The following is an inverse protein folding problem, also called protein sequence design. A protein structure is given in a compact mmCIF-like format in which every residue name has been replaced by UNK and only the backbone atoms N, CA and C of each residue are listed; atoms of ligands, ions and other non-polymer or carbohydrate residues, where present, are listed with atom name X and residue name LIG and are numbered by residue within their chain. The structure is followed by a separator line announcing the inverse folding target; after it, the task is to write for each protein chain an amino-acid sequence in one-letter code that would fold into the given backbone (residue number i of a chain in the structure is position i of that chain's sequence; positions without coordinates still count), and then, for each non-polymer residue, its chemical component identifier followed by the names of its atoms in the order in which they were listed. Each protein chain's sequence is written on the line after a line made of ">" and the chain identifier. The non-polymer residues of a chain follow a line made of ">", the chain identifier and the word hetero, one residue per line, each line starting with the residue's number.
data_IF_625025711142
#
_entry.id   IF_625025711142
#
_cell.length_a   1.000
_cell.length_b   1.000
_cell.length_c   1.000
_cell.angle_alpha   90.00
_cell.angle_beta   90.00
_cell.angle_gamma   90.00
#
_symmetry.space_group_name_H-M   'P 1'
#
loop_
_entity.id
_entity.type
_entity.pdbx_description
1 polymer ?
#
# COMPACT_ATOMS: atom_id res chain seq x y z
N UNK A 1 -11.02 -23.72 12.77
CA UNK A 1 -9.33 -23.21 13.77
C UNK A 1 -8.85 -24.31 12.34
N UNK A 2 -7.53 -24.05 11.86
CA UNK A 2 -6.65 -25.07 11.01
C UNK A 2 -5.50 -25.25 11.63
N UNK A 3 -5.55 -26.52 12.00
CA UNK A 3 -3.95 -26.93 13.07
C UNK A 3 -2.85 -26.93 12.12
N UNK A 4 -2.28 -26.22 11.17
CA UNK A 4 -1.26 -26.11 10.59
C UNK A 4 -1.27 -24.82 10.19
N UNK A 5 0.46 -24.85 8.92
CA UNK A 5 1.00 -23.34 8.65
C UNK A 5 -0.39 -23.20 7.68
N UNK A 6 -0.88 -21.91 7.08
CA UNK A 6 -2.03 -21.21 6.04
C UNK A 6 -1.29 -20.03 5.04
N UNK A 7 -2.23 -20.12 4.59
CA UNK A 7 -1.33 -18.28 3.65
C UNK A 7 -1.53 -17.70 4.47
N UNK A 8 -2.55 -17.19 5.92
CA UNK A 8 -2.33 -16.06 6.71
C UNK A 8 -1.43 -16.36 7.78
N UNK A 9 -1.07 -17.52 8.04
CA UNK A 9 0.91 -17.61 8.66
C UNK A 9 1.60 -16.72 8.23
N UNK A 10 1.50 -17.27 6.36
CA UNK A 10 2.72 -17.02 5.15
C UNK A 10 2.72 -15.51 6.00
N UNK A 11 1.20 -14.53 5.67
CA UNK A 11 0.91 -13.35 5.52
C UNK A 11 1.92 -12.31 6.48
N UNK A 12 1.15 -13.16 7.74
CA UNK A 12 1.25 -12.69 9.29
C UNK A 12 3.12 -12.69 9.40
N UNK A 13 3.66 -13.87 8.98
CA UNK A 13 4.81 -13.83 9.22
C UNK A 13 6.21 -12.71 8.20
N UNK A 14 4.97 -12.36 6.99
CA UNK A 14 5.93 -10.88 6.28
C UNK A 14 5.52 -9.62 7.09
N UNK A 15 4.18 -9.76 7.59
CA UNK A 15 3.91 -8.40 8.60
C UNK A 15 4.50 -7.95 9.92
N UNK A 16 4.85 -8.97 10.38
CA UNK A 16 5.25 -9.05 12.07
C UNK A 16 6.72 -9.40 11.46
N UNK A 17 7.17 -9.96 10.91
CA UNK A 17 8.56 -10.80 10.39
C UNK A 17 9.09 -11.53 11.63
N UNK A 18 8.19 -12.32 12.43
CA UNK A 18 8.39 -13.05 12.86
C UNK A 18 8.03 -14.53 12.17
N UNK A 19 8.80 -15.30 12.31
CA UNK A 19 8.83 -16.55 11.92
C UNK A 19 8.05 -17.80 11.89
N UNK A 20 6.80 -17.72 11.43
CA UNK A 20 6.22 -18.48 12.52
C UNK A 20 6.41 -20.41 12.23
N UNK A 21 6.86 -20.58 10.51
CA UNK A 21 6.93 -21.56 10.29
C UNK A 21 7.84 -22.41 10.84
N UNK A 22 9.42 -21.78 10.62
CA UNK A 22 10.61 -21.62 11.06
C UNK A 22 10.15 -22.25 13.03
N UNK A 23 9.70 -21.42 13.69
CA UNK A 23 9.49 -21.40 15.14
C UNK A 23 8.51 -22.92 15.27
N UNK A 24 7.51 -23.10 14.64
CA UNK A 24 6.66 -24.20 14.77
C UNK A 24 7.58 -25.42 14.39
N UNK A 25 8.40 -25.59 13.61
CA UNK A 25 8.99 -26.76 12.67
C UNK A 25 10.10 -26.67 14.42
N UNK A 26 10.55 -26.06 14.81
CA UNK A 26 11.40 -25.96 16.23
C UNK A 26 10.51 -26.53 17.37
N UNK A 27 9.78 -26.40 17.47
CA UNK A 27 8.57 -26.26 18.67
C UNK A 27 7.88 -28.16 18.57
N UNK A 28 7.57 -27.99 17.22
CA UNK A 28 7.69 -29.73 17.02
C UNK A 28 8.48 -31.31 17.08
N UNK A 29 10.14 -30.48 17.62
CA UNK A 29 11.31 -31.53 17.63
C UNK A 29 10.91 -31.05 19.42
N UNK A 30 10.50 -30.28 20.17
CA UNK A 30 10.45 -30.24 21.67
C UNK A 30 11.04 -28.83 22.00
N UNK A 31 11.62 -27.92 21.25
CA UNK A 31 11.84 -26.64 21.51
C UNK A 31 10.51 -25.75 23.00
N UNK A 32 10.68 -24.79 23.20
CA UNK A 32 9.70 -23.87 23.89
C UNK A 32 9.73 -22.73 23.55
N UNK A 33 9.37 -21.81 23.81
CA UNK A 33 8.97 -20.37 22.85
C UNK A 33 10.09 -19.75 23.54
N UNK A 34 10.33 -19.68 24.91
CA UNK A 34 10.98 -19.12 25.86
C UNK A 34 12.83 -19.12 24.97
N UNK A 35 12.85 -20.35 24.38
CA UNK A 35 14.45 -21.01 24.36
C UNK A 35 14.78 -20.80 23.01
N UNK A 36 14.01 -20.31 22.34
CA UNK A 36 14.26 -19.86 20.88
C UNK A 36 14.61 -18.40 20.88
N UNK A 37 15.49 -17.96 19.92
CA UNK A 37 15.85 -16.68 20.26
C UNK A 37 14.88 -15.75 19.04
N UNK A 38 14.70 -14.75 19.37
CA UNK A 38 14.27 -13.62 18.34
C UNK A 38 15.33 -13.89 17.08
N UNK A 39 14.70 -13.78 15.70
CA UNK A 39 15.96 -13.32 14.62
C UNK A 39 16.00 -12.29 14.08
N UNK A 40 14.81 -11.42 14.62
CA UNK A 40 14.77 -9.84 13.86
C UNK A 40 15.98 -9.07 14.91
N UNK A 41 15.67 -9.10 16.33
CA UNK A 41 15.74 -7.72 17.81
C UNK A 41 17.39 -8.44 17.81
N UNK A 42 17.83 -10.04 17.61
CA UNK A 42 18.83 -9.89 17.75
C UNK A 42 19.06 -10.30 19.38
N UNK A 43 20.20 -10.14 20.09
CA UNK A 43 20.79 -10.66 21.33
C UNK A 43 19.40 -10.57 22.34
N UNK A 44 19.26 -10.66 23.18
CA UNK A 44 18.24 -10.43 24.59
C UNK A 44 17.28 -10.22 24.38
N UNK A 45 16.37 -10.72 23.85
CA UNK A 45 14.59 -11.37 23.09
C UNK A 45 14.63 -12.88 22.99
N UNK A 46 13.23 -12.95 23.03
CA UNK A 46 13.42 -14.93 22.40
C UNK A 46 12.11 -14.46 21.55
N UNK A 47 11.56 -15.92 21.73
CA UNK A 47 10.06 -16.08 20.45
C UNK A 47 8.83 -15.79 21.66
N UNK A 48 9.01 -15.58 22.52
CA UNK A 48 8.24 -16.18 23.49
C UNK A 48 7.62 -14.64 23.59
N UNK A 49 7.18 -13.73 22.59
CA UNK A 49 6.28 -11.78 22.68
C UNK A 49 5.41 -12.28 21.44
N UNK A 50 4.56 -11.03 21.77
CA UNK A 50 3.79 -10.50 20.48
C UNK A 50 4.20 -9.13 20.09
N UNK A 51 4.09 -9.67 18.80
CA UNK A 51 4.95 -8.62 18.11
C UNK A 51 4.10 -7.45 18.08
N UNK A 52 4.54 -5.83 18.40
CA UNK A 52 3.77 -4.74 18.24
C UNK A 52 4.30 -4.35 16.72
N UNK A 53 3.24 -3.73 15.93
CA UNK A 53 3.75 -2.77 14.71
C UNK A 53 3.21 -1.21 15.07
N UNK A 54 4.36 -0.38 14.27
CA UNK A 54 4.34 0.62 14.09
C UNK A 54 3.75 0.98 12.48
N UNK A 55 3.08 0.25 12.22
CA UNK A 55 2.43 0.49 10.62
C UNK A 55 1.42 -0.38 10.00
N UNK A 56 0.75 -0.23 8.94
CA UNK A 56 -0.29 -0.61 8.60
C UNK A 56 -0.20 -1.88 7.36
N UNK A 57 -0.69 -3.00 7.50
CA UNK A 57 -0.13 -4.18 6.37
C UNK A 57 -1.49 -4.47 5.57
N UNK A 58 -1.47 -4.03 4.08
CA UNK A 58 -2.82 -4.21 3.36
C UNK A 58 -2.46 -5.42 2.69
N UNK A 59 -3.59 -6.44 2.84
CA UNK A 59 -3.16 -7.48 1.51
C UNK A 59 -4.56 -7.30 0.59
N UNK A 60 -4.18 -7.72 -0.84
CA UNK A 60 -4.93 -7.41 -1.50
C UNK A 60 -4.58 -9.15 -2.90
N UNK A 61 -5.79 -9.67 -2.56
CA UNK A 61 -6.14 -10.49 -3.67
C UNK A 61 -5.81 -10.45 -5.12
N UNK A 62 -5.49 -11.24 -6.00
CA UNK A 62 -5.19 -11.54 -7.36
C UNK A 62 -6.46 -12.15 -8.00
N UNK A 63 -6.74 -11.92 -8.86
CA UNK A 63 -8.19 -12.19 -9.66
C UNK A 63 -7.52 -12.90 -10.78
N UNK A 64 -7.72 -13.86 -11.55
CA UNK A 64 -7.32 -13.90 -13.09
C UNK A 64 -8.56 -13.79 -14.09
N UNK A 65 -9.16 -12.96 -13.94
CA UNK A 65 -10.41 -12.42 -14.98
C UNK A 65 -10.02 -12.25 -16.22
N UNK A 66 -9.13 -11.87 -16.76
CA UNK A 66 -8.25 -11.38 -17.85
C UNK A 66 -8.19 -12.50 -18.98
N UNK A 67 -7.98 -13.54 -18.19
CA UNK A 67 -8.02 -15.10 -18.52
C UNK A 67 -9.00 -15.85 -18.89
N UNK A 68 -9.91 -15.37 -17.93
CA UNK A 68 -11.38 -15.86 -17.60
C UNK A 68 -12.40 -14.84 -18.07
N UNK A 69 -12.77 -14.38 -19.07
CA UNK A 69 -13.70 -13.78 -18.96
C UNK A 69 -15.15 -13.91 -19.17
N UNK A 70 -15.48 -15.14 -19.36
CA UNK A 70 -16.98 -15.59 -19.08
C UNK A 70 -17.10 -16.09 -17.84
N UNK A 71 -16.42 -16.45 -16.63
CA UNK A 71 -16.23 -16.64 -15.75
C UNK A 71 -16.99 -15.83 -14.28
N UNK A 72 -17.72 -16.15 -14.26
CA UNK A 72 -18.44 -15.30 -12.46
C UNK A 72 -17.64 -14.77 -11.87
N UNK A 73 -17.35 -13.52 -11.84
CA UNK A 73 -16.75 -12.44 -11.32
C UNK A 73 -17.46 -12.14 -9.45
N UNK A 74 -18.38 -12.73 -9.16
CA UNK A 74 -19.07 -12.58 -7.73
C UNK A 74 -18.47 -13.70 -6.98
N UNK A 75 -18.00 -13.30 -5.70
CA UNK A 75 -17.26 -13.26 -5.13
C UNK A 75 -17.87 -14.17 -3.73
N UNK A 76 -17.81 -15.01 -3.38
CA UNK A 76 -18.28 -15.57 -2.53
C UNK A 76 -17.62 -16.25 -1.24
N UNK A 77 -17.95 -17.74 -0.62
CA UNK A 77 -16.99 -18.33 0.39
C UNK A 77 -15.79 -19.42 -0.18
N UNK A 78 -16.34 -19.37 -1.49
CA UNK A 78 -15.27 -20.14 -2.17
C UNK A 78 -14.55 -18.90 -2.86
N UNK A 79 -13.12 -19.69 -2.40
CA UNK A 79 -12.04 -18.97 -2.95
C UNK A 79 -11.45 -18.33 -5.16
N UNK A 80 -11.60 -17.59 -5.58
CA UNK A 80 -11.19 -17.42 -6.84
C UNK A 80 -9.66 -16.44 -7.30
N UNK A 81 -8.94 -16.17 -6.22
CA UNK A 81 -8.14 -15.41 -6.59
C UNK A 81 -6.78 -16.35 -6.29
N UNK A 82 -5.66 -16.48 -7.48
CA UNK A 82 -4.86 -16.76 -8.07
C UNK A 82 -3.64 -16.87 -7.11
N UNK A 83 -3.51 -15.33 -6.60
CA UNK A 83 -2.22 -14.86 -6.07
C UNK A 83 -2.85 -13.83 -4.84
N UNK A 84 -1.79 -12.81 -4.39
CA UNK A 84 -1.93 -12.03 -3.18
C UNK A 84 -0.96 -11.28 -3.24
N UNK A 85 -0.93 -9.73 -3.37
CA UNK A 85 0.11 -8.42 -2.98
C UNK A 85 -0.35 -8.18 -1.39
N UNK A 86 1.15 -7.79 -0.50
CA UNK A 86 1.18 -7.43 0.04
C UNK A 86 2.05 -5.77 0.09
N UNK A 87 1.32 -5.05 0.88
CA UNK A 87 1.86 -3.31 1.17
C UNK A 87 2.15 -2.85 2.47
N UNK A 88 2.85 -2.44 3.03
CA UNK A 88 3.28 -1.85 4.66
C UNK A 88 3.23 -0.19 3.87
N UNK A 89 2.62 0.80 4.63
CA UNK A 89 2.85 1.86 5.39
C UNK A 89 2.41 2.22 6.54
N UNK A 90 2.58 3.77 6.48
CA UNK A 90 2.35 4.14 8.63
C UNK A 90 0.69 4.54 7.99
N UNK A 91 0.59 4.23 7.44
CA UNK A 91 -1.02 4.83 7.52
C UNK A 91 -1.82 3.67 6.32
N UNK A 92 -3.41 3.68 6.26
CA UNK A 92 -4.03 2.71 5.53
C UNK A 92 -4.09 2.71 4.02
N UNK A 93 -4.35 4.19 3.86
CA UNK A 93 -4.41 5.09 2.61
C UNK A 93 -2.65 4.71 1.94
N UNK A 94 -1.66 4.72 2.72
CA UNK A 94 -0.28 4.62 1.88
C UNK A 94 -0.43 3.21 1.80
N UNK A 95 -0.69 2.04 2.72
CA UNK A 95 -0.67 0.68 2.40
C UNK A 95 -1.77 0.22 1.38
N UNK A 96 -2.87 0.59 1.20
CA UNK A 96 -3.26 0.27 0.17
C UNK A 96 -3.06 1.31 -1.41
N UNK A 97 -3.31 2.02 -1.45
CA UNK A 97 -2.47 2.30 -2.75
C UNK A 97 -0.89 1.97 -3.31
N UNK A 98 -0.26 1.36 -2.41
CA UNK A 98 0.78 0.85 -3.12
C UNK A 98 0.55 -0.67 -3.12
N UNK A 99 -0.51 -1.39 -2.03
CA UNK A 99 -0.66 -2.84 -2.74
C UNK A 99 -1.68 -2.38 -4.14
N UNK A 100 -2.31 -1.71 -4.20
CA UNK A 100 -3.06 -1.44 -5.43
C UNK A 100 -2.50 -1.61 -6.93
N UNK A 101 -0.55 -0.36 -6.42
CA UNK A 101 0.09 -0.52 -7.62
C UNK A 101 0.60 -1.93 -7.91
N UNK A 102 0.68 -2.62 -6.89
CA UNK A 102 2.01 -3.80 -6.85
C UNK A 102 0.45 -4.78 -7.21
N UNK A 103 -0.35 -4.76 -7.76
CA UNK A 103 -1.82 -5.70 -8.30
C UNK A 103 -1.15 -6.18 -10.45
N UNK A 104 -0.54 -5.54 -10.71
CA UNK A 104 0.02 -5.14 -11.85
C UNK A 104 -1.35 -5.67 -12.63
N UNK A 105 -2.31 -4.85 -12.77
CA UNK A 105 -3.59 -4.71 -13.15
C UNK A 105 -3.62 -3.40 -14.19
N UNK A 106 -2.79 -3.00 -14.34
CA UNK A 106 -2.92 -1.84 -15.46
C UNK A 106 -2.29 -0.23 -14.82
N UNK A 107 -2.78 0.03 -14.05
CA UNK A 107 -2.60 2.00 -13.44
C UNK A 107 -2.43 1.70 -12.25
N UNK A 108 -1.16 2.23 -12.11
CA UNK A 108 -0.39 1.72 -10.67
C UNK A 108 -1.20 2.64 -9.78
N UNK A 109 -2.53 3.91 -9.73
CA UNK A 109 -3.53 4.73 -8.94
C UNK A 109 -4.51 3.64 -9.97
N UNK A 110 -5.54 3.91 -8.49
CA UNK A 110 -6.67 3.85 -9.00
C UNK A 110 -7.53 4.90 -9.92
N UNK A 111 -8.21 4.22 -11.47
CA UNK A 111 -8.55 5.32 -12.57
C UNK A 111 -10.23 5.70 -12.07
N UNK A 112 -10.69 7.04 -12.42
CA UNK A 112 -12.30 6.55 -12.68
C UNK A 112 -12.69 6.10 -13.51
N UNK A 113 -13.67 5.33 -12.69
CA UNK A 113 -14.84 4.30 -13.68
C UNK A 113 -16.05 4.53 -14.84
N UNK A 114 -16.03 3.65 -16.08
CA UNK A 114 -16.79 4.66 -16.85
C UNK A 114 -16.75 3.00 -17.19
N UNK A 115 -18.26 3.89 -18.38
CA UNK A 115 -18.81 2.47 -18.76
C UNK A 115 -18.23 1.22 -19.40
N UNK A 116 -16.86 1.61 -19.67
CA UNK A 116 -16.03 0.67 -20.51
C UNK A 116 -15.91 -0.29 -19.68
N UNK A 117 -15.73 0.07 -18.36
CA UNK A 117 -15.85 -1.05 -17.22
C UNK A 117 -16.88 -2.37 -16.89
N UNK A 118 -18.24 -1.97 -17.73
CA UNK A 118 -19.07 -3.38 -17.51
C UNK A 118 -18.89 -4.39 -18.34
N UNK A 119 -18.14 -4.19 -19.09
CA UNK A 119 -17.78 -5.03 -20.06
C UNK A 119 -16.39 -5.18 -20.90
N UNK A 120 -15.96 -6.05 -21.10
CA UNK A 120 -14.79 -6.69 -21.75
C UNK A 120 -14.90 -6.68 -23.42
N UNK A 121 -14.79 -5.89 -24.14
CA UNK A 121 -15.70 -6.42 -25.16
C UNK A 121 -15.51 -5.02 -26.39
N UNK A 122 -16.37 -5.72 -27.68
CA UNK A 122 -16.91 -4.79 -28.66
C UNK A 122 -17.13 -3.37 -28.19
N UNK A 123 -16.92 -2.13 -28.60
CA UNK A 123 -17.10 -0.73 -27.87
C UNK A 123 -16.83 -0.46 -27.02
N UNK A 124 -15.75 -0.49 -26.54
CA UNK A 124 -14.93 -0.09 -24.94
C UNK A 124 -14.43 0.79 -25.13
N UNK A 125 -13.93 1.36 -26.61
CA UNK A 125 -13.60 2.85 -26.99
C UNK A 125 -14.34 3.80 -27.16
N UNK A 126 -15.67 3.45 -27.17
CA UNK A 126 -16.57 4.66 -27.18
C UNK A 126 -17.15 4.91 -25.73
N UNK A 127 -17.10 3.84 -25.00
CA UNK A 127 -17.85 3.96 -23.92
C UNK A 127 -16.87 4.17 -22.64
N UNK A 128 -15.57 4.50 -22.97
CA UNK A 128 -14.85 4.66 -22.30
C UNK A 128 -14.96 6.63 -21.92
N UNK A 129 -15.45 7.25 -22.38
CA UNK A 129 -15.93 8.18 -22.30
C UNK A 129 -17.18 8.31 -21.45
N UNK A 130 -18.03 7.33 -21.24
CA UNK A 130 -19.55 7.36 -20.87
C UNK A 130 -19.05 7.08 -19.57
N UNK A 131 -19.95 7.86 -18.49
CA UNK A 131 -19.90 7.86 -17.09
C UNK A 131 -21.06 6.69 -16.68
N UNK A 132 -20.26 5.54 -15.84
CA UNK A 132 -21.11 4.88 -15.14
C UNK A 132 -22.26 5.01 -14.35
N UNK A 133 -22.97 4.14 -14.54
CA UNK A 133 -24.88 4.61 -13.93
C UNK A 133 -24.09 4.12 -13.03
N UNK A 134 -25.37 5.36 -12.02
CA UNK A 134 -25.03 5.09 -10.05
C UNK A 134 -25.79 3.58 -9.66
N UNK A 135 -26.52 3.32 -10.65
CA UNK A 135 -27.60 1.83 -10.58
C UNK A 135 -26.56 0.85 -10.72
N UNK A 136 -25.76 0.73 -11.64
CA UNK A 136 -24.60 -0.10 -11.70
C UNK A 136 -23.47 0.01 -10.72
N UNK A 137 -22.88 1.39 -10.28
CA UNK A 137 -22.53 1.60 -9.42
C UNK A 137 -23.02 0.72 -7.78
N UNK A 138 -24.49 0.83 -7.07
CA UNK A 138 -24.82 0.41 -6.15
C UNK A 138 -24.63 -1.43 -6.41
N UNK A 139 -25.05 -1.77 -7.37
CA UNK A 139 -24.67 -3.20 -8.08
C UNK A 139 -23.63 -3.99 -7.29
N UNK A 140 -22.30 -3.04 -7.93
CA UNK A 140 -21.16 -3.10 -7.77
C UNK A 140 -20.42 -3.22 -6.69
N UNK A 141 -21.17 -1.92 -5.59
CA UNK A 141 -21.15 -2.09 -4.32
C UNK A 141 -21.45 -3.08 -3.08
N UNK A 142 -22.92 -3.41 -3.42
CA UNK A 142 -23.69 -4.67 -3.50
C UNK A 142 -23.07 -5.96 -3.01
N UNK A 143 -22.96 -5.82 -4.37
CA UNK A 143 -22.45 -7.89 -4.86
C UNK A 143 -21.01 -7.47 -4.72
N UNK A 144 -20.10 -8.19 -3.84
CA UNK A 144 -18.74 -8.37 -4.01
C UNK A 144 -18.00 -9.03 -5.21
N UNK A 145 -17.29 -7.99 -6.06
CA UNK A 145 -16.63 -8.60 -7.04
C UNK A 145 -15.12 -7.66 -6.92
N UNK A 146 -14.00 -8.31 -7.71
CA UNK A 146 -12.57 -7.94 -8.09
C UNK A 146 -13.02 -6.05 -8.43
N UNK A 147 -14.12 -5.69 -8.71
CA UNK A 147 -14.09 -4.19 -9.47
C UNK A 147 -14.58 -3.63 -8.13
N UNK A 148 -15.22 -4.59 -6.82
CA UNK A 148 -15.99 -3.43 -5.63
C UNK A 148 -14.76 -2.57 -5.07
N UNK A 149 -13.83 -2.55 -4.76
CA UNK A 149 -12.46 -1.69 -4.61
C UNK A 149 -12.54 -0.35 -5.46
N UNK A 150 -12.70 -0.93 -6.72
CA UNK A 150 -12.87 0.71 -7.77
C UNK A 150 -13.94 1.46 -7.66
N UNK A 151 -15.17 0.34 -7.23
CA UNK A 151 -16.67 1.16 -7.47
C UNK A 151 -16.48 1.82 -5.94
N UNK A 152 -15.84 1.13 -4.79
CA UNK A 152 -16.00 2.05 -3.66
C UNK A 152 -15.07 3.30 -3.70
N UNK A 153 -14.53 3.65 -4.01
CA UNK A 153 -13.75 4.92 -4.43
C UNK A 153 -14.12 5.95 -5.55
N UNK A 154 -15.07 4.97 -7.01
CA UNK A 154 -15.53 5.96 -7.42
C UNK A 154 -16.90 6.56 -7.00
N UNK A 155 -17.60 5.32 -5.75
CA UNK A 155 -19.20 5.98 -5.24
C UNK A 155 -18.17 7.61 -4.20
N UNK A 156 -16.86 7.51 -3.74
CA UNK A 156 -16.72 8.74 -3.05
C UNK A 156 -16.10 9.21 -3.96
N UNK A 157 -15.54 9.57 -4.88
CA UNK A 157 -15.52 10.72 -6.32
C UNK A 157 -16.53 11.55 -6.18
N UNK A 158 -17.77 10.67 -6.24
CA UNK A 158 -19.37 11.51 -6.58
C UNK A 158 -19.92 12.12 -5.36
N UNK A 159 -19.18 11.49 -4.39
CA UNK A 159 -19.32 12.58 -3.14
C UNK A 159 -20.41 11.70 -2.82
N UNK A 160 -20.63 10.39 -2.52
CA UNK A 160 -21.73 10.07 -1.79
C UNK A 160 -21.17 9.55 -0.35
N UNK A 161 -21.76 9.54 0.58
CA UNK A 161 -21.53 9.50 1.82
C UNK A 161 -21.22 8.51 2.61
N UNK A 162 -19.91 8.11 3.86
CA UNK A 162 -19.96 7.12 3.92
C UNK A 162 -20.98 6.05 4.71
N UNK A 163 -21.87 6.55 5.77
CA UNK A 163 -23.25 5.93 5.62
C UNK A 163 -24.09 5.27 4.45
N UNK A 164 -24.58 5.46 3.79
CA UNK A 164 -25.21 5.23 2.69
C UNK A 164 -24.11 3.88 1.70
N UNK A 165 -22.91 4.50 1.94
CA UNK A 165 -21.94 2.93 1.24
C UNK A 165 -21.69 2.04 2.72
N UNK A 166 -21.78 2.02 3.62
CA UNK A 166 -21.62 1.07 5.05
C UNK A 166 -22.75 0.43 4.35
N UNK A 167 -24.07 0.83 4.54
CA UNK A 167 -25.87 -0.26 4.65
C UNK A 167 -25.58 -0.88 3.20
N UNK A 168 -25.24 -0.32 2.49
CA UNK A 168 -24.96 -0.79 0.95
C UNK A 168 -23.76 -2.54 0.93
N UNK A 169 -22.44 -1.57 1.57
CA UNK A 169 -21.46 -2.80 1.02
C UNK A 169 -21.23 -3.46 2.85
N UNK A 170 -21.44 -3.07 3.99
CA UNK A 170 -21.29 -3.97 5.24
C UNK A 170 -19.87 -3.51 5.44
N UNK A 171 -19.05 -3.07 4.60
CA UNK A 171 -17.54 -2.88 5.65
C UNK A 171 -17.12 -1.65 6.17
N UNK A 172 -16.66 -2.10 7.60
CA UNK A 172 -16.52 -1.20 8.40
C UNK A 172 -16.35 0.57 8.49
N UNK A 173 -17.39 1.15 8.85
CA UNK A 173 -16.89 3.01 8.98
C UNK A 173 -15.47 3.45 8.75
N UNK A 174 -14.46 2.56 9.42
CA UNK A 174 -13.39 3.15 9.18
C UNK A 174 -12.23 2.83 8.49
N UNK A 175 -12.78 1.77 7.50
CA UNK A 175 -12.12 1.92 5.97
C UNK A 175 -12.56 2.54 5.22
N UNK A 176 -13.51 2.88 5.16
CA UNK A 176 -15.20 3.88 4.60
C UNK A 176 -14.48 5.06 4.10
N UNK A 177 -13.88 5.53 6.01
CA UNK A 177 -13.44 6.84 6.02
C UNK A 177 -11.95 6.85 5.46
N UNK A 178 -10.99 5.94 4.91
CA UNK A 178 -10.12 5.85 4.67
C UNK A 178 -10.15 6.60 2.77
N UNK A 179 -11.11 5.28 2.22
CA UNK A 179 -11.36 5.40 0.74
C UNK A 179 -11.89 6.66 0.62
N UNK A 180 -12.75 7.67 1.41
CA UNK A 180 -13.28 8.82 1.24
C UNK A 180 -12.31 9.83 1.52
N UNK A 181 -10.97 9.64 2.52
CA UNK A 181 -9.80 10.67 2.74
C UNK A 181 -9.11 10.43 1.19
N UNK A 182 -9.06 9.50 0.87
CA UNK A 182 -8.62 9.44 -0.50
C UNK A 182 -8.85 9.54 -1.92
N UNK A 183 -10.77 9.61 -2.31
CA UNK A 183 -10.99 10.36 -2.85
C UNK A 183 -11.09 11.76 -2.67
N UNK A 184 -11.61 12.75 -1.77
CA UNK A 184 -10.86 13.62 -0.97
C UNK A 184 -9.59 14.21 -2.09
N UNK A 185 -8.64 13.88 -1.51
CA UNK A 185 -7.13 14.02 -1.84
C UNK A 185 -7.06 14.04 -3.13
N UNK A 186 -7.54 12.93 -4.07
CA UNK A 186 -7.96 12.88 -5.40
C UNK A 186 -8.73 14.24 -6.16
N UNK A 187 -9.35 14.47 -5.29
CA UNK A 187 -10.38 15.82 -6.37
C UNK A 187 -9.54 17.52 -5.49
N UNK A 188 -9.12 17.60 -4.60
CA UNK A 188 -8.00 18.81 -4.10
C UNK A 188 -6.82 18.51 -4.80
N UNK A 189 -6.06 17.65 -5.67
CA UNK A 189 -5.18 17.45 -6.37
C UNK A 189 -5.62 17.79 -7.89
N UNK A 190 -6.73 17.45 -8.12
CA UNK A 190 -7.71 17.76 -9.90
C UNK A 190 -7.94 18.77 -9.69
N UNK A 191 -8.74 19.43 -8.84
CA UNK A 191 -8.91 21.13 -9.11
C UNK A 191 -7.81 22.25 -8.91
N UNK A 192 -6.66 22.31 -8.58
CA UNK A 192 -5.44 22.59 -8.74
C UNK A 192 -4.91 23.09 -9.69
N UNK A 193 -5.42 21.55 -10.89
CA UNK A 193 -4.56 21.95 -12.07
C UNK A 193 -3.16 21.94 -12.11
N UNK A 194 -2.34 21.84 -10.90
CA UNK A 194 -1.21 22.50 -11.31
C UNK A 194 0.01 21.80 -11.53
N UNK A 195 0.67 22.38 -12.64
CA UNK A 195 1.72 21.25 -13.18
C UNK A 195 2.83 20.90 -11.88
N UNK A 196 3.32 19.71 -12.32
CA UNK A 196 4.39 19.63 -11.47
C UNK A 196 5.64 20.11 -10.69
N UNK A 197 5.73 21.38 -11.90
CA UNK A 197 6.51 22.21 -11.57
C UNK A 197 6.30 23.24 -10.62
N UNK A 198 4.61 23.46 -10.34
CA UNK A 198 4.33 24.58 -9.00
C UNK A 198 4.15 23.80 -8.05
N UNK A 199 4.06 22.65 -7.61
CA UNK A 199 3.80 21.73 -6.25
C UNK A 199 5.05 22.15 -5.48
N UNK A 200 4.71 23.02 -4.29
CA UNK A 200 5.31 22.99 -3.31
C UNK A 200 5.70 21.87 -2.59
N UNK A 201 6.81 21.61 -1.94
CA UNK A 201 7.24 20.18 -1.44
C UNK A 201 6.81 19.81 0.31
N UNK A 202 5.73 20.88 0.26
CA UNK A 202 4.71 20.45 1.89
C UNK A 202 3.34 19.73 1.63
N UNK A 203 2.90 20.21 0.12
CA UNK A 203 2.03 19.36 -0.79
C UNK A 203 2.20 18.05 -1.01
N UNK A 204 3.51 18.00 -2.06
CA UNK A 204 4.10 16.56 -2.37
C UNK A 204 4.51 15.57 -1.06
N UNK A 205 5.20 16.56 -0.37
CA UNK A 205 5.37 15.48 0.95
C UNK A 205 4.09 14.77 1.43
N UNK A 206 2.45 15.74 1.79
CA UNK A 206 1.62 15.46 2.06
C UNK A 206 1.09 14.08 1.34
N UNK A 207 1.16 14.63 0.26
CA UNK A 207 -0.02 13.39 -1.14
C UNK A 207 0.96 12.38 -1.06
N UNK A 208 2.88 12.50 -1.07
CA UNK A 208 3.61 10.86 -0.63
C UNK A 208 2.95 9.94 0.39
N UNK A 209 2.77 11.07 1.77
CA UNK A 209 2.29 10.34 2.92
C UNK A 209 1.28 9.59 2.60
N UNK A 210 0.38 9.94 1.74
CA UNK A 210 -0.68 9.34 1.83
C UNK A 210 -0.85 7.81 0.14
N UNK A 211 0.71 7.77 0.27
CA UNK A 211 0.71 6.74 -1.04
C UNK A 211 0.61 7.29 -2.33
N UNK A 212 0.32 8.49 -2.64
CA UNK A 212 0.22 8.85 -3.86
C UNK A 212 1.08 9.20 -4.56
N UNK A 213 1.22 8.22 -6.14
CA UNK A 213 2.21 8.18 -7.26
C UNK A 213 2.39 9.34 -7.76
N UNK A 214 3.34 9.85 -8.73
CA UNK A 214 3.11 10.76 -9.64
C UNK A 214 2.63 9.27 -10.17
N UNK A 215 1.40 9.71 -11.44
CA UNK A 215 1.11 8.66 -12.09
C UNK A 215 1.87 8.85 -13.76
N UNK A 216 2.13 7.74 -13.96
CA UNK A 216 2.37 7.77 -15.87
C UNK A 216 1.29 8.07 -16.42
N UNK A 217 1.67 8.32 -17.72
CA UNK A 217 0.70 8.76 -18.77
C UNK A 217 -0.44 7.89 -19.33
N UNK A 218 -0.65 6.62 -18.86
CA UNK A 218 -1.59 5.49 -18.71
C UNK A 218 -2.42 5.83 -17.89
N UNK A 219 -2.42 6.62 -16.83
CA UNK A 219 -3.59 6.97 -15.80
C UNK A 219 -3.99 8.07 -15.64
N UNK A 220 -3.02 9.48 -16.56
CA UNK A 220 -3.88 10.89 -16.67
C UNK A 220 -5.63 11.03 -17.42
N UNK A 221 -6.05 11.13 -16.25
CA UNK A 221 -7.20 11.83 -16.42
C UNK A 221 -7.51 13.06 -15.78
N UNK A 222 -6.40 13.59 -15.24
CA UNK A 222 -6.36 14.90 -14.58
C UNK A 222 -4.94 15.12 -13.84
N UNK A 223 -3.98 13.82 -14.01
CA UNK A 223 -2.25 14.58 -13.57
C UNK A 223 -1.56 14.83 -14.37
N UNK A 224 -0.64 15.67 -13.89
CA UNK A 224 0.26 15.81 -15.21
C UNK A 224 1.05 14.76 -15.83
N UNK A 225 1.60 14.79 -16.53
CA UNK A 225 2.27 13.31 -17.29
C UNK A 225 4.05 13.10 -16.68
N UNK A 226 4.80 14.41 -16.28
CA UNK A 226 6.47 14.59 -15.89
C UNK A 226 6.17 14.40 -14.08
N UNK A 227 6.56 13.72 -13.93
CA UNK A 227 7.01 13.32 -12.59
C UNK A 227 8.86 14.09 -13.15
N UNK A 228 8.85 15.34 -11.98
CA UNK A 228 10.05 15.20 -11.27
C UNK A 228 10.74 14.49 -10.72
N UNK A 229 11.61 13.47 -11.17
CA UNK A 229 12.63 12.02 -10.89
C UNK A 229 13.25 12.73 -9.35
N UNK A 230 13.86 13.85 -9.11
CA UNK A 230 15.34 14.14 -8.16
C UNK A 230 13.83 15.26 -6.96
N UNK A 231 13.87 15.14 -5.82
CA UNK A 231 13.31 16.31 -5.36
C UNK A 231 14.86 17.32 -5.78
N UNK A 232 14.70 18.70 -5.36
CA UNK A 232 15.62 19.72 -5.62
C UNK A 232 16.22 19.20 -4.25
N UNK A 233 17.81 18.88 -4.12
CA UNK A 233 18.62 19.16 -3.25
C UNK A 233 18.48 20.45 -2.21
N UNK A 234 17.89 19.73 -0.90
CA UNK A 234 17.42 20.50 0.04
C UNK A 234 18.58 21.69 0.30
N UNK A 235 18.76 22.57 0.31
CA UNK A 235 19.88 23.24 0.47
C UNK A 235 20.38 22.77 2.44
N UNK A 236 21.20 22.45 1.80
CA UNK A 236 22.11 21.71 3.01
C UNK A 236 22.89 22.87 3.70
N UNK A 237 22.22 22.97 4.85
CA UNK A 237 22.75 24.26 5.83
C UNK A 237 23.52 23.34 6.87
N UNK A 238 24.48 23.69 6.61
CA UNK A 238 25.95 23.07 7.41
C UNK A 238 26.62 22.61 6.55
N UNK A 239 27.97 23.09 6.12
CA UNK A 239 29.49 23.07 6.10
C UNK A 239 30.21 23.42 4.90
N UNK A 240 30.27 24.73 4.71
CA UNK A 240 31.68 25.40 4.13
C UNK A 240 32.24 25.53 5.87
N UNK A 241 33.22 24.50 5.87
CA UNK A 241 34.61 24.89 6.98
C UNK A 241 35.34 24.36 6.23
N UNK A 242 35.93 25.75 5.99
CA UNK A 242 37.52 25.67 5.31
C UNK A 242 38.64 24.74 6.11
N UNK A 243 39.66 24.06 5.47
CA UNK A 243 39.83 23.24 6.57
C UNK A 243 41.06 24.20 7.03
N UNK A 244 41.23 24.80 8.27
CA UNK A 244 42.36 24.80 8.96
C UNK A 244 43.44 24.35 9.67
N UNK A 245 44.40 24.06 9.80
CA UNK A 245 45.23 22.73 9.86
C UNK A 245 46.06 22.83 11.10
N UNK A 246 45.41 21.99 12.28
CA UNK A 246 45.47 21.79 13.48
C UNK A 246 46.78 21.09 13.40
N UNK A 247 48.21 21.53 14.64
CA UNK A 247 48.93 20.93 14.86
C UNK A 247 49.12 19.64 15.63
N UNK A 248 50.23 18.53 15.54
CA UNK A 248 50.34 17.94 16.44
C UNK A 248 51.01 17.71 17.36
N UNK A 249 49.87 16.73 18.06
CA UNK A 249 50.07 16.31 20.28
C UNK A 249 51.70 15.65 20.18
N UNK A 250 52.28 16.02 21.48
CA UNK A 250 53.79 15.18 21.31
C UNK A 250 53.82 13.47 22.00
N UNK A 251 54.95 13.24 21.40
CA UNK A 251 54.69 11.29 21.30
C UNK A 251 55.42 11.65 23.35
N UNK A 252 54.12 10.76 24.13
CA UNK A 252 54.64 10.02 25.76
C UNK A 252 55.35 9.03 24.76
N UNK A 253 56.51 8.27 25.06
CA UNK A 253 56.96 6.67 25.28
C UNK A 253 56.62 6.28 26.62
N UNK A 254 56.36 5.05 26.68
CA UNK A 254 56.20 4.10 27.64
C UNK A 254 56.40 2.83 27.08
N UNK A 255 57.84 2.26 28.07
CA UNK A 255 58.92 1.33 28.07
C UNK A 255 58.22 0.10 28.38
N UNK A 256 58.73 -1.09 27.77
CA UNK A 256 58.60 -2.67 28.12
C UNK A 256 58.80 -2.80 29.72
N UNK A 257 58.33 -3.23 30.42
CA UNK A 257 59.30 -4.19 31.26
C UNK A 257 58.49 -5.82 31.24
N UNK A 258 59.23 -7.05 31.22
CA UNK A 258 58.53 -8.14 31.52
C UNK A 258 59.69 -8.61 33.07
N UNK A 259 58.39 -9.37 33.44
CA UNK A 259 58.73 -10.04 35.04
C UNK A 259 57.42 -10.68 35.27
#
# INVERSE_FOLDING_TARGET
>A
MNPRVSRSSALASKATGYPIARMAAKIAVGYTLDELPNPITGEGTTAAFEPTLDYCVVKIPRWPFDKFRTADRTLGTSMKSTGEVMAIGRNFEEAFLKAWASLEQGCAHPRPLTRADESEGEGMSQRAHEALPDATLVDWLAIASDRRMGALLEAFRRGWGVEKVHEITRITRWFLYGFERLAQMERSIGDRGVSPAELTEGELRLWKSHGFRMPNRRCAGRFPSRGAKTPARGQDRGRDATPTPTPSPPRLSYGRFVG
#
